data_IF_347871936813
#
_entry.id   IF_347871936813
#
_cell.length_a   1.000
_cell.length_b   1.000
_cell.length_c   1.000
_cell.angle_alpha   90.00
_cell.angle_beta   90.00
_cell.angle_gamma   90.00
#
_symmetry.space_group_name_H-M   'P 1'
#
loop_
_entity.id
_entity.type
_entity.pdbx_description
1 polymer ?
#
# COMPACT_ATOMS: atom_id res chain seq x y z
N UNK A 1 17.51 -14.00 -16.98
CA UNK A 1 16.21 -13.04 -16.52
C UNK A 1 16.35 -12.12 -17.21
N UNK A 2 16.13 -11.63 -18.53
CA UNK A 2 16.82 -10.31 -19.21
C UNK A 2 15.69 -9.32 -17.92
N UNK A 3 16.20 -8.17 -18.01
CA UNK A 3 15.47 -6.60 -17.43
C UNK A 3 14.03 -6.38 -18.31
N UNK A 4 13.63 -7.06 -19.39
CA UNK A 4 12.94 -6.74 -20.64
C UNK A 4 11.12 -7.17 -19.75
N UNK A 5 11.35 -8.09 -18.44
CA UNK A 5 10.38 -8.63 -17.85
C UNK A 5 9.73 -7.57 -16.85
N UNK A 6 9.82 -6.80 -16.45
CA UNK A 6 9.57 -5.86 -15.21
C UNK A 6 8.51 -4.95 -15.77
N UNK A 7 7.07 -4.75 -15.12
CA UNK A 7 6.44 -3.93 -14.84
C UNK A 7 6.14 -2.92 -13.86
N UNK A 8 6.35 -1.44 -14.18
CA UNK A 8 5.77 -0.92 -13.09
C UNK A 8 4.24 -1.11 -12.42
N UNK A 9 4.34 -0.42 -11.17
CA UNK A 9 2.68 -0.54 -10.82
C UNK A 9 2.20 0.40 -11.90
N UNK A 10 1.07 -0.30 -12.23
CA UNK A 10 -0.15 -0.01 -13.48
C UNK A 10 -1.58 0.16 -12.60
N UNK A 11 -1.66 1.22 -12.21
CA UNK A 11 -3.26 1.34 -11.65
C UNK A 11 -4.36 2.08 -12.36
N UNK A 12 -4.14 1.82 -14.01
CA UNK A 12 -4.94 1.69 -14.95
C UNK A 12 -5.54 0.02 -15.22
N UNK A 13 -4.82 -0.83 -14.48
CA UNK A 13 -5.38 -2.19 -14.19
C UNK A 13 -6.19 -2.86 -13.51
N UNK A 14 -6.11 -1.72 -12.65
CA UNK A 14 -6.99 -2.16 -11.13
C UNK A 14 -8.56 -1.68 -11.61
N UNK A 15 -8.86 -2.32 -12.38
CA UNK A 15 -10.51 -2.48 -12.68
C UNK A 15 -11.20 -2.27 -11.22
N UNK A 16 -11.94 -1.19 -11.57
CA UNK A 16 -12.99 -0.58 -10.50
C UNK A 16 -12.24 0.25 -9.24
N UNK A 17 -11.11 0.65 -9.49
CA UNK A 17 -10.60 1.80 -8.26
C UNK A 17 -9.91 2.79 -9.57
N UNK A 18 -9.99 3.94 -9.32
CA UNK A 18 -9.36 4.97 -9.75
C UNK A 18 -7.90 5.58 -8.77
N UNK A 19 -6.81 5.81 -9.53
CA UNK A 19 -5.88 6.91 -9.05
C UNK A 19 -6.72 7.66 -8.14
N UNK A 20 -6.47 8.16 -7.01
CA UNK A 20 -6.90 9.46 -6.48
C UNK A 20 -5.56 10.09 -5.78
N UNK A 21 -4.51 9.14 -5.49
CA UNK A 21 -3.17 10.27 -4.53
C UNK A 21 -1.72 9.41 -4.60
N UNK A 22 -0.98 10.11 -5.42
CA UNK A 22 0.71 10.06 -5.66
C UNK A 22 1.83 10.58 -4.75
N UNK A 23 2.49 10.47 -4.29
CA UNK A 23 3.71 10.80 -3.51
C UNK A 23 4.67 10.39 -3.63
N UNK A 24 5.90 10.62 -3.56
CA UNK A 24 7.32 9.96 -3.03
C UNK A 24 7.44 10.61 -1.80
N UNK A 25 8.09 9.27 -1.12
CA UNK A 25 8.18 9.17 0.38
C UNK A 25 9.98 8.88 0.20
N UNK A 26 10.71 9.80 0.79
CA UNK A 26 12.02 9.36 0.88
C UNK A 26 11.78 7.95 2.11
N UNK A 27 12.88 7.37 2.45
CA UNK A 27 12.94 6.82 3.73
C UNK A 27 11.77 6.16 3.90
N UNK A 28 11.00 5.79 3.04
CA UNK A 28 9.34 4.96 3.73
C UNK A 28 9.53 3.70 4.64
N UNK A 29 9.28 3.54 5.46
CA UNK A 29 9.20 2.43 6.63
C UNK A 29 7.82 1.62 6.70
N UNK A 30 6.71 2.62 7.03
CA UNK A 30 5.32 1.53 7.01
C UNK A 30 4.32 2.60 7.08
N UNK A 31 3.09 2.25 7.19
CA UNK A 31 1.80 3.31 6.54
C UNK A 31 0.75 2.21 7.40
N UNK A 32 0.03 3.13 7.80
CA UNK A 32 -1.68 2.44 8.31
C UNK A 32 -2.66 3.37 7.77
N UNK A 33 -3.89 2.67 7.67
CA UNK A 33 -5.00 3.53 6.94
C UNK A 33 -5.54 3.90 8.51
N UNK A 34 -5.86 5.32 8.64
CA UNK A 34 -6.75 6.09 10.27
C UNK A 34 -7.76 5.35 10.11
N UNK A 35 -7.95 4.30 11.40
CA UNK A 35 -9.59 4.01 11.93
C UNK A 35 -10.57 5.28 11.44
N UNK A 36 -11.41 5.19 11.14
CA UNK A 36 -12.52 6.42 11.32
C UNK A 36 -12.81 6.84 10.25
N UNK A 37 -11.09 7.07 9.51
CA UNK A 37 -10.97 7.86 8.39
C UNK A 37 -10.36 7.19 7.50
N UNK A 38 -10.13 6.15 6.38
CA UNK A 38 -9.73 5.84 5.55
C UNK A 38 -9.13 6.16 4.81
N UNK A 39 -9.63 7.01 3.91
CA UNK A 39 -9.15 8.14 2.87
C UNK A 39 -7.55 8.83 3.74
N UNK A 40 -7.20 8.96 5.25
CA UNK A 40 -5.66 9.33 5.56
C UNK A 40 -5.09 8.18 6.00
N UNK A 41 -4.14 8.34 5.58
CA UNK A 41 -3.02 7.49 6.12
C UNK A 41 -1.76 7.63 7.21
N UNK A 42 -1.46 7.03 7.92
CA UNK A 42 -0.46 7.21 8.62
C UNK A 42 1.18 6.78 8.26
N UNK A 43 1.68 7.73 7.84
CA UNK A 43 3.08 7.42 6.75
C UNK A 43 4.42 7.42 7.53
N UNK A 44 5.00 6.53 8.51
CA UNK A 44 6.47 6.69 8.76
C UNK A 44 7.29 6.35 7.62
N UNK A 45 7.80 7.33 8.16
CA UNK A 45 9.60 7.41 6.80
C UNK A 45 10.78 7.31 8.13
N UNK A 46 11.84 7.05 7.79
CA UNK A 46 13.08 7.34 8.80
C UNK A 46 13.75 8.43 9.00
N UNK A 47 12.72 9.93 8.66
CA UNK A 47 12.87 10.77 9.46
C UNK A 47 11.92 11.44 9.97
N UNK A 48 10.59 11.12 9.70
CA UNK A 48 9.02 11.69 10.13
C UNK A 48 8.32 10.72 10.26
N UNK A 49 7.42 11.16 11.08
CA UNK A 49 5.67 10.74 10.71
C UNK A 49 4.64 11.69 9.79
N UNK A 50 4.11 11.44 9.44
CA UNK A 50 2.76 12.44 9.04
C UNK A 50 1.31 11.81 8.54
N UNK A 51 0.80 12.39 8.85
CA UNK A 51 -0.76 12.11 8.44
C UNK A 51 -1.00 12.90 6.70
N UNK A 52 -1.35 11.19 6.02
CA UNK A 52 -1.59 12.02 4.40
C UNK A 52 -2.94 12.12 4.63
N UNK A 53 -3.42 13.23 4.22
CA UNK A 53 -4.75 13.23 3.49
C UNK A 53 -5.09 12.82 2.17
N UNK A 54 -4.86 11.78 1.32
CA UNK A 54 -5.59 11.21 -0.03
C UNK A 54 -6.40 11.98 -0.99
N UNK A 55 -7.41 12.79 -0.39
CA UNK A 55 -8.37 13.26 -1.04
C UNK A 55 -8.75 14.84 -1.08
N UNK A 56 -7.95 14.99 -0.23
CA UNK A 56 -7.37 16.75 0.20
C UNK A 56 -5.66 17.06 0.02
N UNK A 57 -5.15 16.48 -0.61
CA UNK A 57 -3.62 16.49 -1.19
C UNK A 57 -2.88 16.97 0.09
N UNK A 58 -3.20 16.72 0.96
CA UNK A 58 -2.60 17.23 2.01
C UNK A 58 -1.86 16.67 2.92
N UNK A 59 -0.82 16.51 3.41
CA UNK A 59 0.44 15.95 4.18
C UNK A 59 0.71 17.32 5.54
N UNK A 60 0.51 16.48 7.07
CA UNK A 60 0.60 17.15 8.04
C UNK A 60 1.68 16.10 8.83
N UNK A 61 2.62 16.62 9.06
CA UNK A 61 3.70 16.60 9.99
C UNK A 61 2.91 16.03 11.58
N UNK A 62 3.30 15.05 12.29
CA UNK A 62 2.98 14.30 13.28
C UNK A 62 3.47 13.60 14.37
N UNK A 63 4.06 14.36 15.85
CA UNK A 63 4.93 13.93 16.63
C UNK A 63 4.43 12.19 17.24
N UNK A 64 4.73 11.20 17.13
CA UNK A 64 4.76 10.16 16.99
C UNK A 64 6.21 9.02 17.28
N UNK A 65 5.63 8.17 17.98
CA UNK A 65 6.17 6.89 17.66
C UNK A 65 5.96 5.39 17.41
N UNK A 66 6.49 4.03 17.23
CA UNK A 66 6.04 3.30 16.67
C UNK A 66 7.10 1.74 17.41
N UNK A 67 6.49 1.11 16.97
CA UNK A 67 6.88 -0.09 17.56
C UNK A 67 7.19 -1.26 16.32
N UNK A 68 8.40 -1.26 15.67
CA UNK A 68 8.88 -2.23 14.68
C UNK A 68 8.38 -4.07 15.35
N UNK A 69 8.52 -4.06 16.51
CA UNK A 69 8.42 -5.69 16.61
C UNK A 69 6.93 -5.83 17.31
N UNK A 70 5.75 -4.72 17.52
CA UNK A 70 4.72 -5.28 17.74
C UNK A 70 3.87 -4.93 16.27
N UNK A 71 4.56 -3.72 15.68
CA UNK A 71 4.30 -3.31 14.71
C UNK A 71 2.36 -2.82 14.60
N UNK A 72 2.99 -1.40 15.69
CA UNK A 72 1.78 -0.27 16.13
C UNK A 72 2.63 0.73 16.26
N UNK A 73 1.95 2.15 15.52
CA UNK A 73 2.19 2.80 15.77
C UNK A 73 0.96 4.27 16.81
N UNK A 74 2.05 5.19 17.36
CA UNK A 74 1.03 6.21 18.25
C UNK A 74 1.85 7.73 17.72
N UNK A 75 0.88 8.24 17.61
CA UNK A 75 0.79 10.40 17.31
C UNK A 75 -0.10 10.80 18.83
N UNK A 76 0.36 12.32 18.48
CA UNK A 76 -0.15 12.91 19.39
C UNK A 76 -1.71 13.14 19.07
N UNK A 77 -2.22 13.19 19.77
CA UNK A 77 -3.97 12.64 19.31
C UNK A 77 -4.97 11.49 18.95
N UNK A 78 -4.11 10.71 18.99
CA UNK A 78 -4.78 9.19 18.79
C UNK A 78 -4.57 9.06 20.18
N UNK A 79 -5.91 7.97 20.54
CA UNK A 79 -6.64 7.48 21.59
C UNK A 79 -6.34 5.87 21.78
N UNK A 80 -5.14 5.04 20.74
CA UNK A 80 -5.15 3.69 20.71
C UNK A 80 -3.77 3.61 19.63
N UNK A 81 -3.13 2.40 19.77
CA UNK A 81 -2.32 2.09 19.06
C UNK A 81 -2.63 1.62 17.55
N UNK A 82 -2.00 1.90 16.39
CA UNK A 82 -2.96 1.56 14.47
C UNK A 82 -1.48 0.81 14.74
N UNK A 83 -2.56 -0.31 13.99
CA UNK A 83 -1.53 -1.41 13.19
C UNK A 83 -0.75 -0.58 12.49
N UNK A 84 0.18 -1.39 11.91
CA UNK A 84 1.03 -0.84 10.91
C UNK A 84 2.08 -1.86 9.86
N UNK A 85 1.66 -1.25 8.60
CA UNK A 85 2.27 -2.57 7.86
C UNK A 85 3.61 -2.35 6.58
N UNK A 86 4.45 -2.40 6.30
CA UNK A 86 5.58 -1.81 5.65
C UNK A 86 6.78 -2.71 5.07
N UNK A 87 7.84 -2.23 5.19
CA UNK A 87 9.08 -2.76 4.47
C UNK A 87 9.33 -3.69 5.32
N UNK A 88 9.32 -3.75 6.47
CA UNK A 88 9.91 -4.77 7.21
C UNK A 88 8.58 -5.41 7.94
N UNK A 89 7.43 -5.61 8.01
CA UNK A 89 6.46 -6.18 8.54
C UNK A 89 5.30 -6.06 8.63
N UNK A 90 4.26 -6.80 8.84
CA UNK A 90 2.37 -6.35 8.73
C UNK A 90 2.14 -6.72 7.14
N UNK A 91 0.84 -6.53 7.34
CA UNK A 91 -0.11 -6.49 5.61
C UNK A 91 -1.11 -5.89 6.39
N UNK A 92 -1.27 -5.33 4.80
CA UNK A 92 -3.03 -4.68 4.13
C UNK A 92 -3.72 -6.33 4.08
N UNK A 93 -5.32 -5.73 4.37
CA UNK A 93 -5.78 -7.05 3.41
C UNK A 93 -5.80 -6.77 1.92
N UNK A 94 -5.93 -7.84 1.47
CA UNK A 94 -5.48 -8.88 -0.02
C UNK A 94 -6.95 -8.48 -0.86
N UNK A 95 -8.16 -8.74 -0.28
CA UNK A 95 -9.63 -8.29 -0.78
C UNK A 95 -10.35 -7.00 -0.12
N UNK A 96 -11.52 -6.64 -1.40
CA UNK A 96 -11.83 -5.70 -0.82
C UNK A 96 -13.30 -5.84 -0.19
N UNK A 97 -13.05 -7.26 0.54
CA UNK A 97 -14.66 -7.75 1.17
C UNK A 97 -15.48 -8.19 0.21
N UNK A 98 -15.21 -7.34 -0.97
CA UNK A 98 -16.52 -7.91 -2.03
C UNK A 98 -15.50 -8.55 -3.25
N UNK A 99 -16.15 -8.06 -4.58
CA UNK A 99 -14.89 -8.49 -5.74
C UNK A 99 -14.03 -8.96 -6.56
N UNK A 100 -12.85 -8.17 -5.39
CA UNK A 100 -11.80 -8.16 -5.98
C UNK A 100 -10.52 -8.46 -4.60
N UNK A 101 -9.68 -9.56 -5.60
CA UNK A 101 -8.55 -9.91 -4.58
C UNK A 101 -7.93 -9.67 -5.53
N UNK A 102 -6.56 -9.75 -4.61
CA UNK A 102 -5.19 -9.64 -5.19
C UNK A 102 -4.31 -10.49 -4.76
N UNK A 103 -3.75 -10.86 -5.84
CA UNK A 103 -2.82 -12.33 -5.95
C UNK A 103 -1.29 -12.27 -6.50
N UNK A 104 -0.90 -13.08 -5.66
CA UNK A 104 0.86 -12.96 -6.07
C UNK A 104 1.22 -14.30 -6.70
N UNK A 105 2.43 -14.28 -7.32
CA UNK A 105 3.10 -15.28 -7.55
C UNK A 105 4.62 -14.57 -7.73
N UNK A 106 5.55 -15.79 -7.07
CA UNK A 106 7.09 -15.54 -6.33
C UNK A 106 8.19 -16.86 -7.58
N UNK A 107 8.52 -15.76 -8.53
CA UNK A 107 9.42 -16.50 -9.19
C UNK A 107 11.16 -16.45 -7.65
N UNK A 108 11.35 -17.70 -7.82
CA UNK A 108 12.70 -17.85 -7.48
C UNK A 108 13.70 -18.47 -7.67
N UNK A 109 13.44 -18.66 -9.60
CA UNK A 109 15.00 -18.87 -10.38
C UNK A 109 16.38 -18.07 -10.16
N UNK A 110 15.66 -16.88 -10.15
CA UNK A 110 16.99 -15.82 -10.23
C UNK A 110 17.89 -16.00 -8.87
N UNK A 111 19.10 -15.09 -8.85
CA UNK A 111 19.57 -14.78 -7.55
C UNK A 111 18.74 -13.51 -6.85
N UNK A 112 17.50 -13.27 -7.46
CA UNK A 112 16.72 -12.03 -6.40
C UNK A 112 15.48 -12.87 -6.60
N UNK A 113 14.64 -13.12 -6.16
CA UNK A 113 13.16 -13.63 -6.01
C UNK A 113 12.50 -11.82 -6.91
N UNK A 114 11.86 -12.82 -7.92
CA UNK A 114 10.15 -11.75 -8.60
C UNK A 114 9.05 -11.57 -8.45
N UNK A 115 8.68 -10.53 -7.32
CA UNK A 115 7.13 -11.14 -7.64
C UNK A 115 6.02 -10.66 -8.27
N UNK A 116 5.13 -11.53 -8.74
CA UNK A 116 4.38 -10.75 -10.05
C UNK A 116 3.30 -10.75 -9.20
N UNK A 117 2.06 -9.39 -8.96
CA UNK A 117 0.87 -8.88 -8.78
C UNK A 117 -0.16 -9.23 -9.13
N UNK A 118 -1.08 -9.63 -9.67
CA UNK A 118 -2.44 -9.78 -10.21
C UNK A 118 -3.56 -9.05 -9.37
N UNK A 119 -4.49 -8.13 -10.07
CA UNK A 119 -5.46 -7.55 -10.06
C UNK A 119 -7.24 -8.77 -10.81
N UNK A 120 -7.74 -9.20 -9.31
CA UNK A 120 -8.70 -10.16 -9.70
C UNK A 120 -9.67 -9.51 -9.46
N UNK A 121 -10.82 -9.55 -10.65
CA UNK A 121 -12.08 -9.15 -10.21
C UNK A 121 -13.45 -9.99 -10.80
N UNK A 122 -14.02 -10.39 -9.80
CA UNK A 122 -15.03 -11.67 -9.90
C UNK A 122 -14.28 -13.13 -10.36
N UNK A 123 -13.24 -13.33 -10.07
CA UNK A 123 -12.18 -14.30 -10.23
C UNK A 123 -12.05 -14.32 -11.80
N UNK A 124 -13.33 -13.64 -13.11
CA UNK A 124 -12.82 -13.92 -14.48
C UNK A 124 -12.09 -13.61 -15.15
N UNK A 125 -11.83 -12.27 -14.46
CA UNK A 125 -10.58 -11.33 -14.95
C UNK A 125 -9.29 -11.15 -14.28
N UNK A 126 -8.17 -11.53 -14.51
CA UNK A 126 -7.14 -11.19 -14.13
C UNK A 126 -5.94 -10.51 -14.63
N UNK A 127 -5.76 -9.03 -14.38
CA UNK A 127 -4.46 -8.28 -14.85
C UNK A 127 -3.29 -8.16 -13.80
N UNK A 128 -2.30 -8.43 -14.50
CA UNK A 128 -1.11 -8.29 -14.25
C UNK A 128 -1.07 -6.93 -13.79
N UNK A 129 -0.82 -5.94 -12.97
CA UNK A 129 -0.74 -4.91 -12.16
C UNK A 129 0.96 -4.71 -11.91
N UNK A 130 1.71 -5.77 -11.19
CA UNK A 130 2.90 -5.38 -11.19
C UNK A 130 3.81 -5.95 -11.55
N UNK A 131 5.05 -6.05 -12.14
CA UNK A 131 6.43 -7.31 -11.57
C UNK A 131 7.62 -6.93 -11.51
N UNK A 132 8.18 -7.12 -10.51
CA UNK A 132 9.81 -6.72 -10.29
C UNK A 132 10.23 -7.06 -8.79
N UNK A 133 10.70 -6.40 -8.35
CA UNK A 133 11.03 -7.00 -6.58
C UNK A 133 9.73 -6.81 -5.67
N UNK A 134 10.27 -7.16 -4.59
CA UNK A 134 8.69 -6.74 -3.61
C UNK A 134 8.80 -5.38 -3.36
N UNK A 135 7.64 -5.12 -3.56
CA UNK A 135 7.21 -3.34 -3.42
C UNK A 135 7.29 -3.53 -1.88
N UNK A 136 7.15 -2.43 -0.80
CA UNK A 136 7.35 -1.80 0.08
C UNK A 136 6.28 -2.81 0.78
N UNK A 137 4.58 -2.08 0.55
CA UNK A 137 3.53 -2.23 0.47
C UNK A 137 2.55 -2.42 -0.58
N UNK A 138 1.55 -3.31 -0.50
CA UNK A 138 0.23 -3.09 -0.97
C UNK A 138 -0.98 -3.74 -0.44
N UNK A 139 -1.99 -3.27 -0.67
CA UNK A 139 -3.30 -4.19 -0.05
C UNK A 139 -4.57 -3.12 0.11
N UNK A 140 -5.55 -3.79 0.52
CA UNK A 140 -6.55 -2.69 0.58
C UNK A 140 -6.69 -2.25 2.06
N UNK A 141 -7.54 -0.69 1.98
CA UNK A 141 -8.00 -0.03 3.42
C UNK A 141 -8.67 -1.68 4.20
N UNK A 142 -9.50 -1.37 5.46
CA UNK A 142 -9.62 -2.34 6.09
C UNK A 142 -11.74 -2.29 5.11
N UNK A 143 -12.34 -1.33 4.95
CA UNK A 143 -13.97 -1.46 4.30
C UNK A 143 -13.39 -1.43 3.14
N UNK A 144 -12.21 -1.60 2.38
CA UNK A 144 -12.01 -1.97 0.82
C UNK A 144 -12.35 -0.68 -0.22
N UNK A 145 -12.80 0.34 0.45
CA UNK A 145 -12.47 1.33 -0.38
C UNK A 145 -11.47 1.93 -0.83
N UNK A 146 -10.40 2.05 -0.39
CA UNK A 146 -9.33 2.39 -0.65
C UNK A 146 -7.99 1.27 -0.83
N UNK A 147 -7.07 1.39 -2.16
CA UNK A 147 -5.84 0.19 -2.34
C UNK A 147 -4.72 1.18 -2.33
N UNK A 148 -3.24 1.08 -1.69
CA UNK A 148 -2.27 1.49 -1.21
C UNK A 148 -1.39 0.62 -1.97
N UNK A 149 -0.02 1.23 -2.61
CA UNK A 149 0.66 0.45 -3.27
C UNK A 149 1.81 1.37 -2.57
N UNK A 150 2.97 0.54 -2.59
CA UNK A 150 4.24 1.78 -1.93
C UNK A 150 5.60 0.58 -2.41
N UNK A 151 6.40 1.48 -3.20
CA UNK A 151 7.78 1.36 -3.45
C UNK A 151 8.49 2.33 -3.61
N UNK A 152 9.92 1.93 -4.18
CA UNK A 152 10.96 3.35 -4.58
C UNK A 152 10.33 4.19 -5.02
N UNK A 153 9.24 4.45 -6.03
CA UNK A 153 8.97 5.59 -6.66
C UNK A 153 7.91 6.45 -5.79
N UNK A 154 7.39 5.48 -4.23
CA UNK A 154 6.55 6.28 -3.43
C UNK A 154 5.39 5.49 -3.48
N UNK A 155 4.58 6.05 -2.58
CA UNK A 155 2.77 6.17 -2.49
C UNK A 155 2.30 6.26 -3.36
N UNK A 156 1.58 5.25 -3.80
CA UNK A 156 0.30 5.50 -4.62
C UNK A 156 -0.95 4.90 -4.21
N UNK A 157 -2.09 5.42 -4.08
CA UNK A 157 -3.29 5.11 -3.30
C UNK A 157 -4.73 5.70 -4.42
N UNK A 158 -5.60 4.66 -4.59
CA UNK A 158 -6.40 4.35 -5.34
C UNK A 158 -7.70 4.33 -4.45
N UNK A 159 -9.17 4.74 -4.74
CA UNK A 159 -10.28 4.42 -4.42
C UNK A 159 -11.08 3.94 -5.47
N UNK A 160 -12.27 3.12 -4.67
CA UNK A 160 -13.07 2.66 -4.97
C UNK A 160 -14.14 3.17 -6.31
N UNK A 161 -14.29 2.81 -7.29
CA UNK A 161 -15.71 3.78 -8.02
C UNK A 161 -16.75 3.61 -7.48
N UNK A 162 -17.25 5.02 -7.42
CA UNK A 162 -18.59 4.81 -6.84
C UNK A 162 -19.77 4.57 -7.96
#
# INVERSE_FOLDING_TARGET
>A
MSYKDFQSFTPENCQGYKKVYNISIGGFLYLAFLPEAYYKILCISSEYMSIIDCENDQVTPVDGDYDETELVAMYEGCDSPISIAGQYGGSLPLDNGEDIRVTMEKDQSGKYPILTIFWEKDKETRAQIYKGYLPYIFGFSPDGEYYAYADDGGLTVLKKDS
#
